data_IF_454014035769
#
_entry.id   IF_454014035769
#
_cell.length_a   1.000
_cell.length_b   1.000
_cell.length_c   1.000
_cell.angle_alpha   90.00
_cell.angle_beta   90.00
_cell.angle_gamma   90.00
#
_symmetry.space_group_name_H-M   'P 1'
#
loop_
_entity.id
_entity.type
_entity.pdbx_description
1 polymer ?
#
# COMPACT_ATOMS: atom_id res chain seq x y z
N UNK A 1 -28.69 28.44 1.37
CA UNK A 1 -28.17 28.54 2.80
C UNK A 1 -28.58 27.36 4.04
N UNK A 2 -27.65 26.70 4.73
CA UNK A 2 -26.63 26.33 4.96
C UNK A 2 -26.45 25.14 5.76
N UNK A 3 -25.66 23.95 5.47
CA UNK A 3 -25.85 22.31 6.72
C UNK A 3 -24.89 23.27 7.74
N UNK A 4 -25.40 23.42 8.94
CA UNK A 4 -24.59 23.62 9.95
C UNK A 4 -24.19 22.27 10.77
N UNK A 5 -22.73 22.18 11.02
CA UNK A 5 -21.60 21.37 11.38
C UNK A 5 -22.68 20.76 12.53
N UNK A 6 -22.83 19.53 12.84
CA UNK A 6 -22.29 18.48 14.21
C UNK A 6 -21.99 17.36 13.69
N UNK A 7 -20.40 17.26 13.66
CA UNK A 7 -19.86 15.56 14.17
C UNK A 7 -18.61 16.04 15.10
N UNK A 8 -18.88 16.38 16.27
CA UNK A 8 -17.41 16.07 17.18
C UNK A 8 -17.54 14.82 17.49
N UNK A 9 -17.00 13.79 16.25
CA UNK A 9 -16.19 12.52 16.45
C UNK A 9 -15.31 12.54 16.76
N UNK A 10 -14.90 12.37 18.21
CA UNK A 10 -13.59 12.49 18.72
C UNK A 10 -12.24 11.03 18.25
N UNK A 11 -11.84 11.42 17.22
CA UNK A 11 -11.32 10.40 16.40
C UNK A 11 -9.97 10.18 17.62
N UNK A 12 -9.87 9.17 18.60
CA UNK A 12 -8.73 8.70 18.91
C UNK A 12 -8.02 8.31 17.57
N UNK A 13 -7.14 9.03 17.71
CA UNK A 13 -5.91 8.29 16.89
C UNK A 13 -5.29 7.46 17.64
N UNK A 14 -5.32 6.22 18.11
CA UNK A 14 -4.77 5.40 18.46
C UNK A 14 -3.01 5.06 17.47
N UNK A 15 -2.30 5.90 17.74
CA UNK A 15 -1.08 6.18 16.75
C UNK A 15 -1.04 4.56 17.31
N UNK A 16 -1.16 3.70 16.17
CA UNK A 16 -0.52 2.31 15.67
C UNK A 16 1.07 3.01 15.57
N UNK A 17 1.53 3.59 16.32
CA UNK A 17 3.03 3.82 16.21
C UNK A 17 3.99 2.71 16.31
N UNK A 18 3.13 1.58 15.10
CA UNK A 18 4.06 0.34 14.70
C UNK A 18 5.20 0.51 14.19
N UNK A 19 6.51 0.76 14.86
CA UNK A 19 7.95 0.93 14.16
C UNK A 19 7.87 1.27 12.71
N UNK A 20 8.91 2.46 12.67
CA UNK A 20 9.48 2.84 10.93
C UNK A 20 10.57 1.12 10.67
N UNK A 21 9.23 0.23 10.13
CA UNK A 21 10.59 -0.71 8.59
C UNK A 21 11.13 0.37 7.91
N UNK A 22 11.98 0.75 7.82
CA UNK A 22 12.46 1.59 6.51
C UNK A 22 12.41 0.15 5.48
N UNK A 23 11.79 -0.21 4.81
CA UNK A 23 11.23 -0.91 3.79
C UNK A 23 10.70 -0.49 2.42
N UNK A 24 10.58 -1.26 1.34
CA UNK A 24 9.93 -0.50 -0.07
C UNK A 24 8.58 -0.36 0.19
N UNK A 25 8.20 -1.27 0.91
CA UNK A 25 6.69 -1.00 1.74
C UNK A 25 6.35 -0.23 2.57
N UNK A 26 6.84 0.22 3.03
CA UNK A 26 6.79 1.37 4.28
C UNK A 26 6.86 2.66 3.43
N UNK A 27 7.65 2.63 2.24
CA UNK A 27 7.95 3.93 1.54
C UNK A 27 6.38 4.55 0.99
N UNK A 28 5.83 5.48 1.28
CA UNK A 28 4.58 6.14 0.55
C UNK A 28 4.82 6.09 -0.90
N UNK A 29 6.25 6.80 -1.37
CA UNK A 29 6.70 6.74 -2.67
C UNK A 29 6.40 5.67 -3.84
N UNK A 30 6.94 4.50 -3.24
CA UNK A 30 6.79 3.05 -3.55
C UNK A 30 5.72 2.85 -3.81
N UNK A 31 4.93 3.00 -2.53
CA UNK A 31 3.44 2.12 -2.74
C UNK A 31 2.37 2.72 -3.61
N UNK A 32 2.47 4.54 -3.77
CA UNK A 32 1.18 5.22 -3.89
C UNK A 32 0.89 5.06 -5.04
N UNK A 33 1.51 5.07 -6.29
CA UNK A 33 1.89 4.47 -7.77
C UNK A 33 0.57 3.64 -7.82
N UNK A 34 0.19 2.16 -6.57
CA UNK A 34 -0.54 1.43 -7.28
C UNK A 34 -2.29 1.30 -5.86
N UNK A 35 -1.68 3.04 -5.61
CA UNK A 35 -3.45 3.10 -4.61
C UNK A 35 -3.79 4.02 -5.92
N UNK A 36 -5.27 4.42 -5.47
CA UNK A 36 -6.03 5.45 -6.30
C UNK A 36 -6.09 7.05 -5.32
N UNK A 37 -5.96 6.47 -3.85
CA UNK A 37 -5.78 7.40 -3.29
C UNK A 37 -4.51 8.09 -2.49
N UNK A 38 -4.09 8.83 -2.09
CA UNK A 38 -3.18 9.30 -1.04
C UNK A 38 -3.12 8.73 0.42
N UNK A 39 -4.41 8.04 0.87
CA UNK A 39 -4.23 7.23 1.69
C UNK A 39 -4.16 5.84 1.99
N UNK A 40 -3.45 5.07 0.46
CA UNK A 40 -3.38 3.96 0.02
C UNK A 40 -3.95 2.68 0.61
N UNK A 41 -5.63 3.18 0.28
CA UNK A 41 -6.71 2.65 1.36
C UNK A 41 -7.07 1.56 -0.53
N UNK A 42 -7.34 2.11 -1.27
CA UNK A 42 -8.10 1.77 -2.26
C UNK A 42 -7.21 1.14 -3.40
N UNK A 43 -6.67 0.21 -3.80
CA UNK A 43 -5.69 -0.48 -4.79
C UNK A 43 -6.28 -0.18 -6.23
N UNK A 44 -5.42 0.27 -7.10
CA UNK A 44 -6.06 0.31 -8.41
C UNK A 44 -6.34 -1.17 -8.77
N UNK A 45 -7.43 -0.85 -10.36
CA UNK A 45 -7.12 -2.56 -10.68
C UNK A 45 -6.05 -3.02 -11.22
N UNK A 46 -6.43 -4.12 -11.47
CA UNK A 46 -5.13 -5.35 -11.65
C UNK A 46 -4.28 -5.08 -12.89
N UNK A 47 -4.61 -4.22 -13.81
CA UNK A 47 -4.22 -3.67 -15.08
C UNK A 47 -3.70 -2.46 -15.36
N UNK A 48 -4.32 -1.56 -14.21
CA UNK A 48 -3.52 -0.32 -14.16
C UNK A 48 -2.58 -0.89 -12.31
N UNK A 49 -2.90 -1.39 -11.78
CA UNK A 49 -1.18 -2.21 -10.72
C UNK A 49 0.08 -2.88 -11.75
N UNK A 50 -0.41 -3.38 -12.99
CA UNK A 50 0.23 -3.95 -13.20
C UNK A 50 1.33 -3.04 -14.33
N UNK A 51 0.73 -1.95 -14.89
CA UNK A 51 0.96 -1.41 -15.20
C UNK A 51 2.34 -0.26 -14.21
N UNK A 52 1.19 -0.31 -12.96
CA UNK A 52 2.62 0.57 -12.03
C UNK A 52 3.58 -0.36 -11.50
N UNK A 53 3.45 -1.36 -11.70
CA UNK A 53 4.39 -2.64 -11.29
C UNK A 53 5.87 -2.73 -12.95
N UNK A 54 4.99 -2.58 -13.58
CA UNK A 54 6.44 -2.40 -15.14
C UNK A 54 6.89 -1.35 -14.77
N UNK A 55 6.48 -0.15 -14.53
CA UNK A 55 7.47 1.25 -14.86
C UNK A 55 7.64 1.62 -13.31
N UNK A 56 7.49 0.65 -12.24
CA UNK A 56 8.56 0.56 -10.76
C UNK A 56 9.86 -0.05 -11.37
N UNK A 57 10.95 0.34 -10.92
CA UNK A 57 12.69 -0.40 -10.75
C UNK A 57 12.34 -1.35 -10.12
N UNK A 58 13.28 -2.13 -10.96
CA UNK A 58 13.50 -3.93 -11.13
C UNK A 58 14.27 -3.73 -9.39
N UNK A 59 15.16 -2.97 -8.90
CA UNK A 59 15.77 -2.94 -7.75
C UNK A 59 14.27 -3.23 -6.61
N UNK A 60 13.73 -2.07 -6.44
CA UNK A 60 12.36 -1.76 -5.59
C UNK A 60 11.03 -2.91 -6.00
N UNK A 61 11.07 -3.34 -6.97
CA UNK A 61 10.52 -4.61 -7.39
C UNK A 61 11.15 -5.54 -6.52
N UNK A 62 12.36 -6.21 -6.52
CA UNK A 62 13.27 -6.74 -5.56
C UNK A 62 12.87 -6.88 -4.19
N UNK A 63 13.16 -5.65 -3.62
CA UNK A 63 12.80 -5.11 -2.78
C UNK A 63 11.36 -5.47 -2.20
N UNK A 64 10.47 -4.86 -2.78
CA UNK A 64 8.88 -4.99 -2.36
C UNK A 64 8.89 -6.80 -2.61
N UNK A 65 8.97 -7.80 -3.55
CA UNK A 65 9.16 -8.73 -3.02
C UNK A 65 9.49 -9.76 -2.17
N UNK A 66 10.67 -8.87 -1.65
CA UNK A 66 11.67 -9.57 -0.65
C UNK A 66 10.38 -9.26 0.52
N UNK A 67 9.83 -8.08 1.05
CA UNK A 67 9.22 -7.80 2.05
C UNK A 67 7.85 -8.29 1.73
N UNK A 68 7.21 -8.61 0.64
CA UNK A 68 5.73 -9.25 0.87
C UNK A 68 6.35 -10.82 0.88
N UNK A 69 7.68 -11.86 0.51
CA UNK A 69 7.96 -13.05 1.58
C UNK A 69 8.37 -13.06 2.62
N UNK A 70 8.47 -11.61 3.39
CA UNK A 70 8.79 -12.03 4.98
C UNK A 70 7.27 -11.60 5.99
N UNK A 71 7.12 -12.72 6.72
CA UNK A 71 5.98 -12.93 7.19
C UNK A 71 5.57 -11.25 8.02
N UNK A 72 6.64 -10.80 8.95
CA UNK A 72 6.61 -9.50 9.49
C UNK A 72 6.30 -8.29 8.88
N UNK A 73 6.88 -8.57 7.97
CA UNK A 73 6.58 -7.36 7.10
C UNK A 73 5.65 -7.29 5.73
N UNK A 74 5.19 -8.18 5.79
CA UNK A 74 3.83 -8.29 4.69
C UNK A 74 2.40 -7.96 5.49
N UNK A 75 2.12 -8.68 7.05
CA UNK A 75 1.55 -8.57 7.55
C UNK A 75 0.19 -7.26 6.98
N UNK A 76 1.60 -5.63 7.67
CA UNK A 76 0.50 -4.51 7.56
C UNK A 76 0.08 -4.04 5.55
N UNK A 77 0.67 -5.02 5.25
CA UNK A 77 0.53 -4.59 3.25
C UNK A 77 -0.29 -6.18 2.58
N UNK A 78 -0.51 -6.48 3.53
CA UNK A 78 -1.27 -8.49 2.94
C UNK A 78 -1.92 -8.22 1.69
N UNK A 79 -2.77 -7.03 1.78
CA UNK A 79 -3.92 -6.76 0.69
C UNK A 79 -2.80 -6.57 -0.69
N UNK A 80 -1.75 -5.77 -0.77
CA UNK A 80 -0.75 -5.35 -1.80
C UNK A 80 0.07 -6.44 -2.09
N UNK A 81 0.44 -7.39 -1.01
CA UNK A 81 1.48 -8.79 -1.31
C UNK A 81 0.67 -9.67 -2.28
N UNK A 82 -0.76 -9.96 -1.81
CA UNK A 82 -1.86 -10.82 -2.16
C UNK A 82 -2.00 -10.45 -3.71
N UNK A 83 -2.14 -8.98 -4.53
CA UNK A 83 -2.72 -8.69 -5.62
C UNK A 83 -0.56 -8.68 -6.83
N UNK A 84 0.12 -8.63 -5.73
CA UNK A 84 1.50 -8.70 -6.07
C UNK A 84 1.39 -10.16 -6.98
N UNK A 85 1.40 -10.72 -5.56
CA UNK A 85 1.26 -12.26 -6.58
C UNK A 85 0.69 -12.81 -6.98
N UNK A 86 -0.93 -12.03 -7.57
CA UNK A 86 -1.50 -12.87 -8.55
C UNK A 86 -0.97 -12.08 -9.62
N UNK A 87 -0.36 -11.30 -10.03
CA UNK A 87 0.44 -10.39 -10.71
C UNK A 87 1.45 -11.67 -11.28
N UNK A 88 2.37 -12.04 -10.60
CA UNK A 88 3.45 -13.15 -10.54
C UNK A 88 2.69 -14.38 -10.92
N UNK A 89 1.73 -14.93 -10.77
CA UNK A 89 0.64 -15.98 -11.26
C UNK A 89 0.25 -15.85 -12.63
N UNK A 90 0.41 -14.52 -12.84
CA UNK A 90 -0.21 -14.59 -14.48
C UNK A 90 1.24 -14.75 -15.64
N UNK A 91 2.11 -15.39 -15.25
CA UNK A 91 3.34 -15.23 -16.38
C UNK A 91 3.76 -16.95 -16.55
#
# INVERSE_FOLDING_TARGET
MNPKAICLGVFALSVLGGVAFAGALDEPSNMQPFFTDASMKTMKSSADFETAWKATPKSTQNAMMKECNDAAMSKPHAQFCAQLFALGHHS
#
